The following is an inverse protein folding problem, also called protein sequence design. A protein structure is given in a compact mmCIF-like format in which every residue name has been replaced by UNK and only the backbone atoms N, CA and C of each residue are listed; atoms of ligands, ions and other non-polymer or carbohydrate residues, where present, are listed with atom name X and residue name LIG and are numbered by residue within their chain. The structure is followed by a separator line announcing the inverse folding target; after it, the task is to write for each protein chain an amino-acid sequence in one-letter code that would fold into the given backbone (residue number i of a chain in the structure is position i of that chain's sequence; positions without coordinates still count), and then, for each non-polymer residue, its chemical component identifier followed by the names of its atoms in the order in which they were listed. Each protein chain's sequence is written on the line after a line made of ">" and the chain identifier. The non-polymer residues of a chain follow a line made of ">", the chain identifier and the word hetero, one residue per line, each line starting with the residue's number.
data_IF_136321755165
#
_entry.id   IF_136321755165
#
_cell.length_a   1.000
_cell.length_b   1.000
_cell.length_c   1.000
_cell.angle_alpha   90.00
_cell.angle_beta   90.00
_cell.angle_gamma   90.00
#
_symmetry.space_group_name_H-M   'P 1'
#
loop_
_entity.id
_entity.type
_entity.pdbx_description
1 polymer ?
#
# COMPACT_ATOMS: atom_id res chain seq x y z
N UNK A 1 -24.40 2.91 24.03
CA UNK A 1 -25.98 2.75 23.52
C UNK A 1 -25.19 3.51 21.63
N UNK A 2 -24.98 2.65 21.31
CA UNK A 2 -24.91 2.61 20.06
C UNK A 2 -26.18 3.37 19.12
N UNK A 3 -25.88 4.64 18.65
CA UNK A 3 -26.79 5.02 17.41
C UNK A 3 -27.39 4.34 16.59
N UNK A 4 -27.74 3.34 15.85
CA UNK A 4 -28.34 3.07 14.85
C UNK A 4 -29.13 3.49 13.77
N UNK A 5 -27.93 4.70 12.47
CA UNK A 5 -27.93 4.83 12.01
C UNK A 5 -28.42 4.35 10.66
N UNK A 6 -29.89 5.00 10.32
CA UNK A 6 -30.96 4.56 9.39
C UNK A 6 -30.26 4.79 8.10
N UNK A 7 -30.10 3.56 7.37
CA UNK A 7 -29.43 3.75 5.98
C UNK A 7 -30.46 3.60 4.63
N UNK A 8 -30.25 5.04 4.15
CA UNK A 8 -31.61 4.94 3.05
C UNK A 8 -30.62 4.02 1.60
N UNK A 9 -30.76 3.46 0.95
CA UNK A 9 -30.32 2.76 0.03
C UNK A 9 -31.22 3.59 -1.44
N UNK A 10 -30.40 3.61 -2.66
CA UNK A 10 -30.82 3.97 -3.49
C UNK A 10 -30.71 3.11 -5.01
N UNK A 11 -31.61 2.93 -5.84
CA UNK A 11 -31.52 2.52 -6.61
C UNK A 11 -30.69 3.18 -8.29
N UNK A 12 -29.89 2.61 -8.28
CA UNK A 12 -29.41 3.65 -9.88
C UNK A 12 -29.35 2.77 -10.72
N UNK A 13 -29.89 3.74 -12.38
CA UNK A 13 -29.38 2.64 -13.47
C UNK A 13 -28.12 2.26 -13.98
N UNK A 14 -27.76 1.22 -14.45
CA UNK A 14 -25.90 0.95 -15.17
C UNK A 14 -26.39 1.72 -16.35
N UNK A 15 -27.20 2.51 -16.95
CA UNK A 15 -27.05 3.01 -17.88
C UNK A 15 -26.45 4.44 -17.82
N UNK A 16 -26.35 4.94 -16.80
CA UNK A 16 -26.01 6.08 -15.98
C UNK A 16 -24.45 6.14 -15.37
N UNK A 17 -24.12 4.89 -15.47
CA UNK A 17 -22.73 4.74 -14.60
C UNK A 17 -21.82 4.71 -16.10
N UNK A 18 -20.49 6.05 -16.00
CA UNK A 18 -19.74 5.75 -16.92
C UNK A 18 -18.45 5.16 -16.23
N UNK A 19 -18.65 4.00 -17.35
CA UNK A 19 -17.30 2.73 -17.84
C UNK A 19 -15.82 3.81 -17.65
N UNK A 20 -14.66 3.51 -16.91
CA UNK A 20 -13.65 3.68 -16.38
C UNK A 20 -12.31 3.07 -16.45
N UNK A 21 -11.39 3.24 -17.56
CA UNK A 21 -10.19 2.63 -17.51
C UNK A 21 -9.73 2.55 -16.07
N UNK A 22 -9.03 1.32 -15.81
CA UNK A 22 -8.19 0.95 -14.35
C UNK A 22 -6.70 1.00 -14.73
N UNK A 23 -6.51 1.97 -14.69
CA UNK A 23 -5.21 2.62 -13.99
C UNK A 23 -4.22 1.35 -13.09
N UNK A 24 -3.07 1.18 -14.07
CA UNK A 24 -2.07 -0.30 -12.98
C UNK A 24 -1.01 0.30 -12.02
N UNK A 25 -0.77 -0.14 -11.15
CA UNK A 25 0.78 -0.03 -10.76
C UNK A 25 1.33 -1.28 -10.85
N UNK A 26 0.64 -2.30 -11.33
CA UNK A 26 1.29 -3.51 -11.71
C UNK A 26 0.08 -4.71 -12.24
N UNK A 27 -0.09 -4.26 -14.02
CA UNK A 27 -0.68 -4.98 -14.49
C UNK A 27 -0.58 -6.96 -14.63
N UNK A 28 -1.54 -7.84 -14.33
CA UNK A 28 -3.17 -7.53 -14.23
C UNK A 28 -2.94 -7.49 -12.47
N UNK A 29 -2.10 -7.56 -11.60
CA UNK A 29 -2.38 -7.66 -9.80
C UNK A 29 -2.92 -6.77 -9.18
N UNK A 30 -2.35 -5.38 -9.40
CA UNK A 30 -2.24 -4.48 -8.40
C UNK A 30 -2.91 -2.90 -9.39
N UNK A 31 -4.08 -2.93 -9.21
CA UNK A 31 -4.84 -1.21 -9.67
C UNK A 31 -4.84 -0.49 -8.87
N UNK A 32 -4.57 0.64 -9.03
CA UNK A 32 -5.33 1.79 -8.30
C UNK A 32 -6.35 1.90 -7.80
N UNK A 33 -6.24 2.76 -6.48
CA UNK A 33 -7.57 3.37 -5.72
C UNK A 33 -8.31 2.00 -5.73
N UNK A 34 -7.84 0.67 -5.03
CA UNK A 34 -8.53 -0.52 -4.87
C UNK A 34 -7.58 -0.92 -4.42
N UNK A 35 -8.49 -2.21 -3.23
CA UNK A 35 -7.60 -2.78 -2.21
C UNK A 35 -7.07 -4.00 -2.96
N UNK A 36 -6.02 -4.31 -2.82
CA UNK A 36 -5.34 -5.97 -3.15
C UNK A 36 -5.27 -6.65 -2.01
N UNK A 37 -5.54 -7.98 -1.88
CA UNK A 37 -5.31 -8.78 -0.94
C UNK A 37 -3.87 -10.18 -1.64
N UNK A 38 -3.13 -10.10 -0.96
CA UNK A 38 -1.74 -11.61 -1.01
C UNK A 38 -2.11 -12.38 0.21
N UNK A 39 -2.45 -13.70 -0.46
CA UNK A 39 -3.30 -14.88 0.20
C UNK A 39 -2.00 -15.75 0.13
N UNK A 40 -1.79 -16.66 1.24
CA UNK A 40 -1.33 -18.03 1.07
C UNK A 40 -0.88 -18.97 2.63
N UNK A 41 -0.34 -19.85 2.46
CA UNK A 41 -0.44 -20.30 3.95
C UNK A 41 1.01 -19.86 4.97
N UNK A 42 1.39 -19.29 6.07
CA UNK A 42 1.86 -19.22 6.79
C UNK A 42 3.51 -19.82 6.30
N UNK A 43 4.10 -19.02 6.31
CA UNK A 43 5.84 -19.59 6.14
C UNK A 43 5.98 -19.30 4.54
N UNK A 44 5.02 -19.26 3.54
CA UNK A 44 5.20 -19.08 2.14
C UNK A 44 5.50 -17.58 1.58
N UNK A 45 6.29 -16.94 2.62
CA UNK A 45 7.19 -15.51 2.05
C UNK A 45 6.41 -14.62 1.73
N UNK A 46 5.24 -14.71 1.77
CA UNK A 46 3.94 -13.14 1.65
C UNK A 46 4.82 -12.28 2.18
N UNK A 47 5.24 -11.82 3.44
CA UNK A 47 5.99 -10.79 4.18
C UNK A 47 7.22 -10.70 2.85
N UNK A 48 8.12 -11.19 2.75
CA UNK A 48 9.09 -11.46 1.87
C UNK A 48 9.02 -10.65 0.26
N UNK A 49 7.68 -10.92 -0.24
CA UNK A 49 7.15 -10.55 -1.34
C UNK A 49 6.72 -9.07 -1.15
N UNK A 50 6.04 -9.15 -0.30
CA UNK A 50 5.50 -7.27 0.01
C UNK A 50 6.69 -6.49 0.21
N UNK A 51 7.65 -7.19 1.15
CA UNK A 51 9.24 -5.89 0.92
C UNK A 51 9.45 -5.99 0.03
N UNK A 52 9.81 -6.86 -0.72
CA UNK A 52 10.52 -6.81 -2.20
C UNK A 52 10.02 -6.05 -3.54
N UNK A 53 8.80 -5.95 -3.37
CA UNK A 53 7.78 -5.00 -4.47
C UNK A 53 7.82 -3.51 -3.91
N UNK A 54 7.44 -3.80 -1.96
CA UNK A 54 8.31 -2.22 -1.94
C UNK A 54 9.39 -2.04 -2.12
N UNK A 55 10.46 -2.74 -2.27
CA UNK A 55 11.61 -2.34 -2.51
C UNK A 55 12.03 -1.70 -4.28
N UNK A 56 11.45 -2.35 -5.29
CA UNK A 56 11.81 -2.01 -6.34
C UNK A 56 10.36 -0.82 -6.54
N UNK A 57 9.47 -0.57 -5.75
CA UNK A 57 8.76 0.46 -5.73
C UNK A 57 9.66 1.90 -5.45
N UNK A 58 10.44 1.75 -4.64
CA UNK A 58 10.88 2.83 -3.38
C UNK A 58 12.07 3.54 -4.78
N UNK A 59 12.52 2.47 -5.40
CA UNK A 59 14.11 3.16 -6.66
C UNK A 59 13.44 3.32 -8.14
N UNK A 60 11.94 2.98 -8.25
CA UNK A 60 11.08 3.07 -9.44
C UNK A 60 11.94 1.97 -10.62
N UNK A 61 12.06 1.16 -9.93
CA UNK A 61 12.60 -0.25 -10.82
C UNK A 61 11.24 -1.06 -11.23
N UNK A 62 11.68 -1.48 -12.48
CA UNK A 62 10.65 -2.55 -12.84
C UNK A 62 10.17 -3.76 -12.16
N UNK A 63 8.96 -3.86 -12.20
CA UNK A 63 8.08 -5.13 -11.32
C UNK A 63 8.26 -6.73 -11.64
N UNK A 64 8.40 -7.57 -11.33
CA UNK A 64 8.73 -9.22 -11.63
C UNK A 64 6.98 -9.09 -12.65
N UNK A 65 8.12 -9.39 -13.52
CA UNK A 65 7.64 -10.01 -15.36
C UNK A 65 6.52 -8.68 -15.92
N UNK A 66 7.11 -7.42 -15.95
CA UNK A 66 6.63 -6.63 -16.55
C UNK A 66 7.67 -6.45 -17.71
N UNK A 67 6.77 -6.68 -18.90
CA UNK A 67 7.56 -6.44 -20.75
C UNK A 67 8.39 -5.87 -21.00
N UNK A 68 7.78 -4.15 -20.13
CA UNK A 68 8.71 -2.57 -20.40
C UNK A 68 9.54 -2.40 -19.22
N UNK A 69 10.66 -2.80 -18.99
CA UNK A 69 11.76 -2.35 -17.99
C UNK A 69 11.90 -0.79 -18.52
N UNK A 70 10.17 -0.16 -18.63
CA UNK A 70 10.42 1.59 -18.42
C UNK A 70 10.98 2.06 -17.07
N UNK A 71 11.68 2.39 -16.38
CA UNK A 71 11.75 3.11 -14.82
C UNK A 71 10.67 3.93 -14.53
N UNK A 72 9.72 3.59 -13.82
CA UNK A 72 8.55 4.30 -13.06
C UNK A 72 9.80 5.61 -12.18
N UNK A 73 8.80 6.76 -11.88
CA UNK A 73 9.40 7.73 -10.65
C UNK A 73 9.44 6.89 -9.53
N UNK A 74 10.37 6.46 -8.57
CA UNK A 74 10.30 6.27 -7.58
C UNK A 74 9.24 6.63 -6.31
N UNK A 75 8.44 5.71 -5.48
CA UNK A 75 7.64 6.07 -4.97
C UNK A 75 7.33 5.76 -3.33
N UNK A 76 6.75 6.31 -2.46
CA UNK A 76 6.77 6.48 -1.28
C UNK A 76 5.88 5.26 -0.97
N UNK A 77 6.51 4.43 0.24
CA UNK A 77 5.30 3.23 0.42
C UNK A 77 5.69 3.49 2.06
N UNK A 78 4.21 3.19 2.43
CA UNK A 78 3.80 3.53 3.61
C UNK A 78 3.51 1.61 4.05
N UNK A 79 4.65 1.23 5.07
CA UNK A 79 4.35 -0.25 5.66
C UNK A 79 4.25 -0.49 7.14
N UNK A 80 2.73 -1.16 7.16
CA UNK A 80 2.30 -0.83 8.47
C UNK A 80 2.26 -2.80 9.09
N UNK A 81 2.52 -3.17 9.51
CA UNK A 81 2.45 -4.59 10.39
C UNK A 81 2.04 -4.28 12.29
N UNK A 82 1.82 -5.89 12.54
CA UNK A 82 1.65 -6.09 14.28
C UNK A 82 2.20 -6.76 14.51
N UNK A 83 3.00 -7.62 13.82
CA UNK A 83 3.45 -8.96 14.14
C UNK A 83 5.32 -8.95 14.44
N UNK A 84 5.95 -8.20 13.74
CA UNK A 84 7.56 -7.68 13.68
C UNK A 84 7.69 -6.71 14.05
N UNK A 85 9.23 -6.98 14.69
CA UNK A 85 10.00 -5.66 15.15
C UNK A 85 10.69 -4.98 13.86
N UNK A 86 9.94 -3.54 13.74
CA UNK A 86 10.91 -2.81 12.58
C UNK A 86 12.27 -3.00 12.39
N UNK A 87 13.66 -3.01 13.74
CA UNK A 87 14.51 -2.88 14.04
C UNK A 87 14.89 -3.84 13.71
N UNK A 88 14.70 -4.80 13.79
CA UNK A 88 15.19 -6.18 14.19
C UNK A 88 14.93 -7.10 12.80
N UNK A 89 13.55 -6.79 12.49
CA UNK A 89 13.13 -8.08 11.11
C UNK A 89 12.56 -7.05 9.89
N UNK A 90 11.92 -5.98 9.86
CA UNK A 90 11.47 -5.41 8.94
C UNK A 90 12.94 -4.47 8.49
N UNK A 91 13.71 -3.43 8.79
CA UNK A 91 14.37 -2.97 8.69
C UNK A 91 15.25 -3.66 7.74
N UNK A 92 16.19 -4.57 8.91
CA UNK A 92 16.91 -5.06 7.89
C UNK A 92 16.76 -6.45 6.43
N UNK A 93 15.14 -6.72 6.70
CA UNK A 93 14.70 -7.16 5.56
C UNK A 93 14.44 -6.36 3.95
N UNK A 94 14.15 -5.15 4.28
CA UNK A 94 14.37 -4.10 3.00
C UNK A 94 15.70 -3.72 2.85
N UNK A 95 16.38 -3.40 3.96
CA UNK A 95 17.91 -3.55 3.24
C UNK A 95 18.27 -4.57 2.51
N UNK A 96 18.19 -5.50 2.98
CA UNK A 96 18.61 -6.71 1.69
C UNK A 96 17.95 -6.46 0.76
N UNK A 97 16.49 -6.39 0.71
CA UNK A 97 15.75 -6.44 -0.53
C UNK A 97 16.00 -5.03 -1.58
N UNK A 98 17.18 -4.45 -1.13
CA UNK A 98 17.71 -3.06 -1.48
C UNK A 98 17.19 -1.80 -1.51
N UNK A 99 16.16 -1.89 -0.36
CA UNK A 99 15.06 -1.16 -0.52
C UNK A 99 15.94 0.42 -0.47
N UNK A 100 15.06 1.46 -0.85
CA UNK A 100 15.51 2.84 -0.29
C UNK A 100 14.62 3.57 1.12
N UNK A 101 15.50 2.72 1.61
CA UNK A 101 14.57 3.22 3.11
C UNK A 101 13.93 4.67 3.27
N UNK A 102 14.60 5.74 3.00
CA UNK A 102 14.35 7.10 2.73
C UNK A 102 13.01 6.89 2.73
N UNK A 103 12.36 6.38 1.39
CA UNK A 103 11.01 6.51 0.69
C UNK A 103 9.61 5.26 1.33
N UNK A 104 10.37 4.82 2.54
CA UNK A 104 9.62 3.91 3.36
C UNK A 104 9.00 4.32 4.88
N UNK A 105 7.78 4.54 4.92
CA UNK A 105 7.12 5.25 6.31
C UNK A 105 6.77 4.06 6.62
N UNK A 106 6.53 4.26 8.02
CA UNK A 106 5.48 3.60 8.80
C UNK A 106 4.80 4.38 9.85
N UNK A 107 3.81 4.01 10.78
CA UNK A 107 2.91 5.03 11.33
C UNK A 107 3.49 4.60 12.60
N UNK A 108 3.60 5.77 13.04
CA UNK A 108 4.14 5.67 14.71
C UNK A 108 2.69 5.74 15.75
N UNK A 109 2.67 4.34 15.85
CA UNK A 109 1.24 4.08 16.92
C UNK A 109 1.52 4.62 18.28
N UNK A 110 3.07 5.10 18.66
CA UNK A 110 3.30 5.16 20.28
C UNK A 110 3.05 7.05 20.58
N UNK A 111 2.43 7.58 19.71
CA UNK A 111 2.26 8.94 19.81
C UNK A 111 0.84 9.43 19.04
N UNK A 112 0.03 9.20 20.42
CA UNK A 112 -1.32 9.90 19.85
C UNK A 112 -1.04 11.66 19.55
N UNK A 113 -1.40 12.14 18.72
CA UNK A 113 -1.46 13.34 18.07
C UNK A 113 -2.80 13.88 18.55
N UNK A 114 -3.60 13.27 18.73
CA UNK A 114 -4.92 13.54 19.15
C UNK A 114 -5.50 13.72 17.50
N UNK A 115 -6.83 14.14 17.46
CA UNK A 115 -7.01 14.32 15.83
C UNK A 115 -6.85 15.25 14.80
N UNK A 116 -6.12 14.69 13.66
CA UNK A 116 -5.91 15.28 12.95
C UNK A 116 -6.60 16.47 12.38
N UNK A 117 -5.91 17.34 12.79
CA UNK A 117 -6.64 19.36 12.57
C UNK A 117 -6.12 19.27 11.49
N UNK A 118 -7.09 19.36 10.01
CA UNK A 118 -6.79 19.74 8.60
C UNK A 118 -6.47 21.10 8.36
N UNK A 119 -6.38 22.16 9.58
CA UNK A 119 -5.64 23.09 9.54
C UNK A 119 -3.98 23.14 9.26
N UNK A 120 -3.45 22.39 9.74
CA UNK A 120 -2.06 21.99 10.29
C UNK A 120 -1.28 20.63 9.24
N UNK A 121 -0.94 21.90 8.09
CA UNK A 121 -0.07 20.52 7.35
C UNK A 121 1.17 20.76 8.28
N UNK A 122 1.33 19.34 7.97
CA UNK A 122 2.93 18.91 8.28
C UNK A 122 3.90 19.30 7.22
N UNK A 123 4.99 20.17 7.90
CA UNK A 123 6.01 20.35 6.41
C UNK A 123 6.29 19.29 6.94
#
# INVERSE_FOLDING_TARGET
>A
MEEKREKNYRLINMEDVEAREVNWLWYPYIPFGKLTIVQGDPGEGKTTFILHLAALLTKGEALLCEETAESREPVNVIYQNAEDSLEDTIKPRLLEAGADCNRVLVIDESIDIGPLDSKKGLV
#
